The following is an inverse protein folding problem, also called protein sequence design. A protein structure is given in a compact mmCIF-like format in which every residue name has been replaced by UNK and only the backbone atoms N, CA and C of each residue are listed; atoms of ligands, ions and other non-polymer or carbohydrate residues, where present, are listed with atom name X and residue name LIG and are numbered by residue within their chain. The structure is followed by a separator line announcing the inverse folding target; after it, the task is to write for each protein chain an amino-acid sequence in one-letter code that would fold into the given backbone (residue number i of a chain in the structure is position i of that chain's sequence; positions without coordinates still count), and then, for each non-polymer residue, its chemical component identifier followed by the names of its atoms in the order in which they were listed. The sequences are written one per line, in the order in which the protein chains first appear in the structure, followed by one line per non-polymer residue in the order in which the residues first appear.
data_IF_002008238948
#
_entry.id   IF_002008238948
#
_cell.length_a   1.000
_cell.length_b   1.000
_cell.length_c   1.000
_cell.angle_alpha   90.00
_cell.angle_beta   90.00
_cell.angle_gamma   90.00
#
_symmetry.space_group_name_H-M   'P 1'
#
loop_
_entity.id
_entity.type
_entity.pdbx_description
1 polymer ?
#
# COMPACT_ATOMS: atom_id res chain seq x y z
N UNK A 1 -20.43 -9.08 13.73
CA UNK A 1 -20.42 -9.13 12.76
C UNK A 1 -19.23 -9.96 12.79
N UNK A 2 -18.83 -10.98 11.61
CA UNK A 2 -17.61 -12.09 11.26
C UNK A 2 -16.38 -11.31 11.16
N UNK A 3 -15.49 -11.98 11.44
CA UNK A 3 -14.32 -11.34 11.02
C UNK A 3 -13.69 -11.41 9.94
N UNK A 4 -14.73 -12.39 8.75
CA UNK A 4 -14.59 -12.40 7.45
C UNK A 4 -15.51 -11.83 7.20
N UNK A 5 -16.63 -11.52 7.10
CA UNK A 5 -17.44 -10.37 6.89
C UNK A 5 -16.37 -9.19 7.01
N UNK A 6 -16.22 -8.28 8.12
CA UNK A 6 -15.57 -7.19 8.03
C UNK A 6 -14.40 -7.00 6.57
N UNK A 7 -13.39 -8.25 7.10
CA UNK A 7 -12.65 -8.18 6.20
C UNK A 7 -13.07 -8.12 4.34
N UNK A 8 -13.49 -9.14 4.00
CA UNK A 8 -14.70 -8.81 2.58
C UNK A 8 -15.05 -7.49 2.54
N UNK A 9 -15.53 -7.14 3.80
CA UNK A 9 -16.00 -5.29 3.17
C UNK A 9 -14.95 -4.34 3.41
N UNK A 10 -14.03 -4.55 4.00
CA UNK A 10 -12.76 -3.78 3.66
C UNK A 10 -11.73 -4.17 2.14
N UNK A 11 -11.73 -4.93 1.86
CA UNK A 11 -11.25 -5.54 0.59
C UNK A 11 -12.05 -4.95 -0.23
N UNK A 12 -13.63 -5.06 0.00
CA UNK A 12 -14.65 -4.71 -1.17
C UNK A 12 -14.71 -2.94 -1.33
N UNK A 13 -14.91 -2.19 -0.15
CA UNK A 13 -14.58 -1.20 0.10
C UNK A 13 -13.14 -0.10 -0.64
N UNK A 14 -12.44 -1.12 -0.45
CA UNK A 14 -10.95 -0.62 -1.16
C UNK A 14 -11.04 -0.73 -3.07
N UNK A 15 -11.36 -1.97 -3.21
CA UNK A 15 -11.67 -2.12 -4.66
C UNK A 15 -12.73 -1.06 -4.98
N UNK A 16 -13.72 -0.45 -4.52
CA UNK A 16 -14.55 0.23 -5.14
C UNK A 16 -14.01 1.26 -4.89
N UNK A 17 -13.38 2.24 -3.95
CA UNK A 17 -12.21 3.05 -3.97
C UNK A 17 -11.42 3.41 -5.07
N UNK A 18 -11.11 2.39 -4.97
CA UNK A 18 -9.55 2.07 -6.47
C UNK A 18 -10.68 2.17 -7.78
N UNK A 19 -11.49 1.82 -7.93
CA UNK A 19 -12.57 2.26 -9.53
C UNK A 19 -13.01 3.10 -9.37
N UNK A 20 -13.68 3.98 -7.94
CA UNK A 20 -14.14 4.89 -8.40
C UNK A 20 -12.87 6.36 -9.02
N UNK A 21 -11.96 5.81 -8.06
CA UNK A 21 -10.67 6.95 -8.41
C UNK A 21 -10.08 6.54 -9.81
N UNK A 22 -9.82 5.52 -10.16
CA UNK A 22 -8.96 5.33 -11.53
C UNK A 22 -10.12 4.97 -12.85
N UNK A 23 -12.02 4.86 -12.98
CA UNK A 23 -12.71 5.10 -13.38
C UNK A 23 -13.33 6.21 -13.86
N UNK A 24 -13.36 6.80 -13.15
CA UNK A 24 -14.05 8.28 -12.80
C UNK A 24 -13.15 9.42 -13.51
N UNK A 25 -12.78 8.95 -14.75
CA UNK A 25 -11.81 10.31 -15.95
C UNK A 25 -13.15 10.52 -16.41
N UNK A 26 -13.12 12.15 -16.57
CA UNK A 26 -13.61 12.85 -17.34
C UNK A 26 -13.30 13.68 -18.31
N UNK A 27 -13.84 13.86 -19.22
CA UNK A 27 -12.68 14.34 -20.84
C UNK A 27 -11.88 15.41 -20.53
N UNK A 28 -12.13 16.46 -19.42
CA UNK A 28 -10.87 17.18 -19.45
C UNK A 28 -9.93 16.56 -18.62
N UNK A 29 -9.43 15.69 -18.16
CA UNK A 29 -8.28 14.86 -17.85
C UNK A 29 -7.48 14.28 -18.35
N UNK A 30 -8.52 13.73 -19.70
CA UNK A 30 -7.97 12.98 -20.96
C UNK A 30 -7.20 14.25 -21.86
N UNK A 31 -7.60 15.41 -22.24
CA UNK A 31 -7.01 16.33 -22.14
C UNK A 31 -5.21 16.49 -21.73
N UNK A 32 -5.44 17.14 -20.34
CA UNK A 32 -4.32 17.10 -19.18
C UNK A 32 -3.43 15.66 -19.04
N UNK A 33 -3.84 14.69 -19.99
CA UNK A 33 -3.24 13.47 -20.53
C UNK A 33 -1.81 13.69 -21.34
N UNK A 34 -2.50 14.79 -22.07
CA UNK A 34 -1.54 15.42 -23.67
C UNK A 34 -0.29 16.19 -23.27
N UNK A 35 -0.73 16.56 -21.99
CA UNK A 35 0.45 17.67 -21.61
C UNK A 35 1.71 16.97 -21.14
N UNK A 36 3.06 17.78 -21.22
CA UNK A 36 4.06 17.11 -20.53
C UNK A 36 4.01 17.59 -18.97
N UNK A 37 3.10 17.67 -18.59
CA UNK A 37 3.42 18.06 -16.70
C UNK A 37 3.37 17.06 -15.75
N UNK A 38 4.50 16.88 -15.40
CA UNK A 38 5.34 16.06 -14.25
C UNK A 38 5.96 17.12 -13.31
N UNK A 39 5.02 16.62 -12.15
CA UNK A 39 6.54 17.14 -10.92
C UNK A 39 7.63 16.27 -11.05
N UNK A 40 7.47 15.13 -10.85
CA UNK A 40 8.87 14.12 -11.12
C UNK A 40 8.99 13.43 -12.11
N UNK A 41 10.81 13.63 -12.63
CA UNK A 41 10.91 12.58 -14.02
C UNK A 41 10.25 11.60 -13.92
N UNK A 42 10.08 10.60 -14.91
CA UNK A 42 9.96 9.54 -14.77
C UNK A 42 10.60 8.54 -13.87
N UNK A 43 11.88 8.45 -14.03
CA UNK A 43 13.07 7.33 -13.40
C UNK A 43 12.96 8.09 -11.66
N UNK A 44 13.05 9.72 -11.60
CA UNK A 44 13.18 9.40 -10.18
C UNK A 44 12.16 9.14 -9.27
N UNK A 45 10.46 9.24 -9.84
CA UNK A 45 9.29 8.57 -9.17
C UNK A 45 9.41 7.36 -9.63
N UNK A 46 10.25 6.06 -10.00
CA UNK A 46 10.28 5.03 -9.77
C UNK A 46 11.21 4.32 -8.80
N UNK A 47 12.13 5.21 -8.94
CA UNK A 47 13.46 5.36 -7.36
C UNK A 47 12.71 5.27 -5.91
N UNK A 48 11.57 6.32 -6.20
CA UNK A 48 10.44 6.20 -4.74
C UNK A 48 10.10 4.72 -4.63
N UNK A 49 9.53 4.68 -6.00
CA UNK A 49 8.92 3.31 -5.45
C UNK A 49 9.41 1.96 -5.21
N UNK A 50 10.85 2.06 -5.60
CA UNK A 50 11.57 0.99 -5.20
C UNK A 50 12.42 1.05 -3.30
N UNK A 51 12.71 2.24 -3.58
CA UNK A 51 13.33 2.29 -2.23
C UNK A 51 12.13 2.29 -1.06
N UNK A 52 10.54 2.75 -1.10
CA UNK A 52 9.60 2.68 -0.51
C UNK A 52 9.36 1.16 -0.26
N UNK A 53 8.91 0.01 -1.86
CA UNK A 53 9.28 -1.29 -1.50
C UNK A 53 10.11 -1.63 -0.94
N UNK A 54 11.36 -1.74 -0.66
CA UNK A 54 12.36 -2.23 -0.39
C UNK A 54 12.36 -2.00 1.50
N UNK A 55 12.17 -0.58 1.60
CA UNK A 55 11.79 -0.53 3.10
C UNK A 55 11.03 -1.13 4.14
N UNK A 56 9.51 -1.24 2.99
CA UNK A 56 8.74 -1.87 3.53
C UNK A 56 8.56 -3.50 3.33
N UNK A 57 9.49 -4.42 2.96
CA UNK A 57 9.69 -5.75 2.69
C UNK A 57 11.02 -5.94 3.23
N UNK A 58 12.04 -5.25 4.14
CA UNK A 58 12.66 -5.07 4.83
C UNK A 58 11.99 -4.74 6.49
N UNK A 59 11.25 -4.17 6.50
CA UNK A 59 10.48 -4.34 7.89
C UNK A 59 9.46 -5.03 7.95
N UNK A 60 8.59 -5.81 6.86
CA UNK A 60 7.84 -6.88 7.23
C UNK A 60 8.75 -8.44 7.22
N UNK A 61 9.72 -8.50 6.57
CA UNK A 61 10.45 -9.64 6.25
C UNK A 61 10.86 -10.00 7.78
N UNK A 62 11.58 -8.83 8.25
CA UNK A 62 12.12 -8.82 10.03
C UNK A 62 11.41 -9.28 11.02
N UNK A 63 10.11 -8.05 10.85
CA UNK A 63 9.21 -8.39 11.71
C UNK A 63 8.82 -9.90 11.35
N UNK A 64 8.68 -10.99 10.39
CA UNK A 64 8.60 -12.68 10.25
C UNK A 64 9.34 -13.18 11.02
N UNK A 65 11.00 -12.57 11.25
CA UNK A 65 12.11 -13.60 11.15
C UNK A 65 12.21 -13.30 13.23
N UNK A 66 11.89 -12.21 13.40
CA UNK A 66 11.58 -11.89 14.97
C UNK A 66 11.46 -13.06 15.80
N UNK A 67 11.29 -14.65 15.28
CA UNK A 67 11.10 -15.98 15.96
C UNK A 67 12.20 -16.15 16.04
N UNK A 68 13.65 -15.65 15.55
CA UNK A 68 14.75 -16.35 15.41
C UNK A 68 15.81 -15.91 15.88
N UNK A 69 15.55 -14.47 16.38
CA UNK A 69 16.24 -13.33 17.37
C UNK A 69 15.96 -12.63 18.25
N UNK A 70 16.15 -13.05 19.67
CA UNK A 70 15.90 -12.58 20.65
C UNK A 70 16.05 -11.02 20.57
N UNK A 71 16.34 -10.15 20.44
CA UNK A 71 16.20 -8.35 20.39
C UNK A 71 15.05 -8.11 21.22
N UNK A 72 14.56 -6.78 21.65
CA UNK A 72 13.85 -6.03 22.29
C UNK A 72 12.59 -5.57 21.15
N UNK A 73 11.37 -6.59 21.34
CA UNK A 73 10.24 -6.93 20.30
C UNK A 73 9.82 -4.94 20.61
N UNK A 74 9.75 -4.48 21.63
CA UNK A 74 9.65 -3.61 21.36
C UNK A 74 10.04 -2.25 20.40
N UNK A 75 11.43 -2.30 20.70
CA UNK A 75 11.88 -1.59 19.44
C UNK A 75 11.86 -2.22 17.85
N UNK A 76 11.53 -3.12 17.40
CA UNK A 76 11.38 -3.76 16.55
C UNK A 76 10.25 -3.54 16.07
N UNK A 77 8.96 -3.21 16.81
CA UNK A 77 8.02 -3.03 16.33
C UNK A 77 8.01 -1.33 16.04
N UNK A 78 8.50 -0.79 16.82
CA UNK A 78 9.24 0.92 16.59
C UNK A 78 9.41 0.77 15.20
N UNK A 79 10.43 0.47 14.91
CA UNK A 79 11.10 0.33 13.58
C UNK A 79 10.27 0.03 12.68
N UNK A 80 9.45 -1.14 13.02
CA UNK A 80 8.55 -1.42 11.79
C UNK A 80 7.65 -0.23 11.21
N UNK A 81 7.19 -0.05 12.78
CA UNK A 81 5.53 1.10 12.25
C UNK A 81 6.66 2.29 11.66
N UNK A 82 7.84 2.69 11.96
CA UNK A 82 8.26 3.92 11.46
C UNK A 82 8.72 3.90 10.07
N UNK A 83 9.17 2.84 9.56
CA UNK A 83 9.50 2.26 8.28
C UNK A 83 8.80 1.90 7.29
N UNK A 84 7.37 1.56 7.73
CA UNK A 84 6.33 1.34 7.34
C UNK A 84 5.36 3.36 7.07
N UNK A 85 5.52 3.64 7.76
CA UNK A 85 5.20 5.04 7.47
C UNK A 85 5.89 5.94 6.43
N UNK A 86 7.06 6.06 6.79
CA UNK A 86 8.14 6.34 5.52
C UNK A 86 8.31 5.33 3.97
N UNK A 87 7.74 5.03 4.21
CA UNK A 87 7.53 3.96 2.64
C UNK A 87 6.67 4.42 2.03
N UNK A 88 5.26 5.11 2.95
CA UNK A 88 3.83 5.18 2.07
C UNK A 88 4.47 6.67 1.65
N UNK A 89 4.90 7.59 2.64
CA UNK A 89 6.03 9.06 2.08
C UNK A 89 6.23 8.92 0.83
N UNK A 90 7.88 7.63 0.57
CA UNK A 90 8.35 7.36 -0.45
C UNK A 90 7.32 7.09 -2.01
N UNK A 91 6.26 5.82 -1.17
CA UNK A 91 4.99 5.55 -2.64
C UNK A 91 4.00 6.76 -2.82
N UNK A 92 4.27 7.81 -2.32
CA UNK A 92 3.31 9.29 -2.24
C UNK A 92 4.17 9.77 -3.65
N UNK A 93 5.55 9.41 -3.23
CA UNK A 93 5.88 10.59 -4.51
C UNK A 93 6.12 9.37 -5.42
N UNK A 94 5.66 8.59 -5.52
CA UNK A 94 6.18 7.48 -7.08
C UNK A 94 4.41 7.52 -7.66
N UNK A 95 3.60 8.11 -6.85
CA UNK A 95 2.47 8.03 -7.60
C UNK A 95 1.61 9.19 -7.88
N UNK A 96 2.55 10.51 -7.40
CA UNK A 96 1.81 11.81 -7.09
C UNK A 96 1.39 12.12 -8.66
N UNK A 97 2.51 11.95 -9.59
CA UNK A 97 1.94 12.33 -10.81
C UNK A 97 1.24 11.62 -11.44
N UNK A 98 0.50 10.61 -11.21
CA UNK A 98 -0.60 9.59 -11.38
C UNK A 98 -1.96 9.78 -10.67
N UNK A 99 -1.54 10.49 -9.56
CA UNK A 99 -3.02 10.72 -9.18
C UNK A 99 -3.26 12.24 -9.81
N UNK A 100 -2.52 12.94 -10.41
CA UNK A 100 -3.10 14.12 -10.79
C UNK A 100 -3.79 14.10 -12.36
N UNK A 101 -3.44 13.11 -13.16
CA UNK A 101 -3.67 12.56 -13.92
C UNK A 101 -4.44 10.68 -13.78
N UNK A 102 -5.16 10.49 -13.04
CA UNK A 102 -5.59 9.25 -13.12
C UNK A 102 -6.39 8.62 -14.51
N UNK A 103 -5.83 7.09 -14.85
CA UNK A 103 -6.35 6.23 -15.84
C UNK A 103 -6.77 4.78 -15.41
N UNK A 104 -7.76 4.46 -15.98
CA UNK A 104 -7.96 2.77 -15.96
C UNK A 104 -6.59 2.18 -15.82
N UNK A 105 -5.64 2.19 -16.51
CA UNK A 105 -5.05 0.92 -16.33
C UNK A 105 -3.83 1.43 -15.00
N UNK A 106 -4.49 2.39 -13.96
CA UNK A 106 -3.45 2.56 -12.91
C UNK A 106 -4.65 1.88 -11.87
N UNK A 107 -5.83 1.23 -11.88
CA UNK A 107 -6.52 0.38 -11.41
C UNK A 107 -5.50 -0.30 -10.03
N UNK A 108 -4.91 -1.28 -10.47
CA UNK A 108 -4.02 -2.22 -9.31
C UNK A 108 -2.74 -1.56 -8.82
N UNK A 109 -2.41 -0.67 -9.42
CA UNK A 109 -1.32 0.47 -8.56
C UNK A 109 -2.34 1.09 -7.45
N UNK A 110 -3.62 1.86 -7.69
CA UNK A 110 -4.09 2.63 -7.07
C UNK A 110 -4.56 1.92 -5.94
N UNK A 111 -5.06 0.62 -5.91
CA UNK A 111 -5.45 -1.00 -5.29
C UNK A 111 -4.18 -0.65 -4.16
N UNK A 112 -3.00 -1.39 -4.98
CA UNK A 112 -1.87 -1.87 -4.16
C UNK A 112 -1.77 -0.55 -3.07
N UNK A 113 -1.76 0.52 -3.64
CA UNK A 113 -0.93 1.95 -2.52
C UNK A 113 -2.25 1.90 -1.15
N UNK A 114 -3.69 1.84 -1.54
CA UNK A 114 -4.65 1.90 -0.69
C UNK A 114 -4.86 0.74 0.36
N UNK A 115 -4.15 -0.30 0.01
CA UNK A 115 -3.81 -1.47 0.98
C UNK A 115 -2.70 -0.93 1.75
N UNK A 116 -1.64 -0.79 0.80
CA UNK A 116 -0.66 -0.13 1.35
C UNK A 116 -0.86 0.77 2.65
N UNK A 117 -1.68 1.73 2.67
CA UNK A 117 -2.07 2.81 3.46
C UNK A 117 -2.84 2.05 4.84
N UNK A 118 -4.06 1.13 4.28
CA UNK A 118 -4.65 0.45 4.72
C UNK A 118 -3.68 -0.38 6.08
N UNK A 119 -2.47 -1.02 5.64
CA UNK A 119 -1.23 -1.90 6.51
C UNK A 119 -1.03 -1.47 7.63
N UNK A 120 -0.46 0.14 7.04
CA UNK A 120 0.54 0.90 8.27
C UNK A 120 -0.57 1.33 8.91
N UNK A 121 -1.60 1.83 8.48
CA UNK A 121 -2.44 2.48 9.35
C UNK A 121 -3.10 1.53 10.20
N UNK A 122 -3.40 0.22 10.15
CA UNK A 122 -3.56 -0.73 11.01
C UNK A 122 -2.71 -1.55 11.81
N UNK A 123 -1.04 -1.34 11.13
CA UNK A 123 -0.51 -1.63 12.01
C UNK A 123 -0.09 -0.45 13.45
N UNK A 124 0.19 0.48 13.07
CA UNK A 124 0.29 1.43 14.16
C UNK A 124 -0.94 1.50 15.00
N UNK A 125 -2.14 1.35 14.39
CA UNK A 125 -3.20 1.12 15.25
C UNK A 125 -3.24 0.27 16.80
N UNK A 126 -2.90 -1.06 15.65
CA UNK A 126 -2.82 -1.84 16.71
C UNK A 126 -1.93 -2.64 17.81
N UNK A 127 -0.85 -1.48 17.59
CA UNK A 127 0.38 -1.24 18.50
C UNK A 127 -0.29 0.14 19.58
N UNK A 128 -0.18 0.82 18.87
CA UNK A 128 -0.68 2.10 19.88
C UNK A 128 -1.92 2.56 20.55
N UNK A 129 -2.84 2.19 19.80
CA UNK A 129 -4.73 1.62 20.72
C UNK A 129 -5.10 0.79 21.51
N UNK A 130 -5.47 1.11 22.56
CA UNK A 130 -5.66 0.29 23.66
C UNK A 130 -7.36 -0.68 23.62
N UNK A 131 -8.04 0.04 22.79
CA UNK A 131 -9.05 -0.55 22.25
C UNK A 131 -9.27 -2.00 22.24
N UNK A 132 -10.44 -2.55 23.01
CA UNK A 132 -10.33 -4.43 22.94
C UNK A 132 -11.09 -4.36 21.76
N UNK A 133 -11.75 -3.84 20.66
CA UNK A 133 -12.17 -4.17 19.80
C UNK A 133 -11.34 -3.80 18.66
N UNK A 134 -10.19 -3.07 18.56
CA UNK A 134 -9.17 -3.03 18.16
C UNK A 134 -8.35 -3.99 17.78
N UNK A 135 -7.48 -4.54 19.16
CA UNK A 135 -6.96 -6.09 19.41
C UNK A 135 -7.36 -6.88 18.66
N UNK A 136 -8.72 -7.44 19.61
CA UNK A 136 -9.69 -8.50 18.80
C UNK A 136 -9.86 -8.61 17.19
N UNK A 137 -9.95 -7.38 16.42
CA UNK A 137 -10.04 -7.16 15.03
C UNK A 137 -8.40 -7.12 14.25
N UNK A 138 -7.84 -6.75 14.73
CA UNK A 138 -6.55 -5.89 14.31
C UNK A 138 -5.64 -7.03 13.69
N UNK A 139 -5.43 -8.22 13.98
CA UNK A 139 -4.68 -9.33 13.35
C UNK A 139 -5.53 -9.90 11.98
N UNK A 140 -6.88 -10.04 12.33
CA UNK A 140 -7.66 -10.57 11.10
C UNK A 140 -7.77 -9.77 10.02
N UNK A 141 -7.34 -8.71 10.12
CA UNK A 141 -7.23 -7.70 8.87
C UNK A 141 -5.97 -7.51 8.85
N UNK A 142 -5.18 -6.91 9.87
CA UNK A 142 -3.56 -6.07 9.20
C UNK A 142 -3.27 -7.99 8.19
N UNK A 143 -3.44 -8.89 8.76
CA UNK A 143 -2.60 -9.71 7.87
C UNK A 143 -2.64 -10.66 6.96
N UNK A 144 -3.78 -10.65 6.73
CA UNK A 144 -4.32 -11.51 5.42
C UNK A 144 -4.59 -9.92 4.47
N UNK A 145 -4.90 -8.59 4.76
CA UNK A 145 -4.61 -7.64 4.10
C UNK A 145 -3.07 -7.72 3.47
N UNK A 146 -1.85 -8.12 4.50
CA UNK A 146 -0.91 -7.83 4.32
C UNK A 146 -0.33 -8.92 3.12
N UNK A 147 -0.89 -10.14 2.83
CA UNK A 147 -0.69 -11.09 1.96
C UNK A 147 -1.18 -10.63 0.57
N UNK A 148 -2.61 -9.95 0.78
CA UNK A 148 -3.18 -9.63 -0.78
C UNK A 148 -2.10 -8.54 -1.26
N UNK A 149 -1.93 -7.58 -0.14
CA UNK A 149 -0.79 -6.42 -0.82
C UNK A 149 0.55 -7.24 -1.41
N UNK A 150 1.14 -8.22 -1.25
CA UNK A 150 2.55 -8.32 -1.32
C UNK A 150 1.78 -9.06 -2.85
N UNK A 151 0.91 -10.45 -2.93
CA UNK A 151 -0.01 -10.73 -4.24
C UNK A 151 0.10 -9.34 -5.47
N UNK A 152 -0.68 -8.44 -4.85
CA UNK A 152 -0.54 -7.48 -5.63
C UNK A 152 0.04 -6.68 -6.28
N UNK A 153 1.30 -6.13 -5.30
CA UNK A 153 2.57 -5.37 -5.81
C UNK A 153 3.42 -6.59 -6.57
N UNK A 154 3.11 -7.57 -6.54
CA UNK A 154 3.92 -8.59 -6.65
C UNK A 154 3.38 -8.60 -8.53
N UNK A 155 1.92 -8.67 -8.97
CA UNK A 155 1.51 -8.39 -10.36
C UNK A 155 1.30 -7.26 -10.85
N UNK A 156 1.69 -6.07 -9.73
CA UNK A 156 1.72 -4.57 -10.14
C UNK A 156 3.18 -4.39 -11.03
N UNK A 157 4.15 -5.56 -10.23
CA UNK A 157 5.85 -5.21 -10.92
C UNK A 157 6.07 -5.99 -12.05
N UNK A 158 5.38 -7.21 -12.43
CA UNK A 158 5.58 -8.05 -13.11
C UNK A 158 4.85 -7.65 -14.44
N UNK A 159 3.50 -6.79 -14.55
CA UNK A 159 2.93 -6.19 -15.33
C UNK A 159 3.88 -4.95 -15.57
N UNK A 160 4.64 -3.94 -15.21
CA UNK A 160 5.25 -3.95 -15.45
C UNK A 160 6.57 -3.69 -16.22
N UNK A 161 6.98 -4.42 -15.75
CA UNK A 161 8.34 -5.02 -16.61
C UNK A 161 8.02 -6.05 -17.97
N UNK A 162 6.79 -5.83 -17.99
CA UNK A 162 6.78 -6.46 -19.52
C UNK A 162 6.17 -8.07 -18.94
N UNK A 163 6.26 -8.42 -17.90
CA UNK A 163 6.54 -10.49 -18.01
C UNK A 163 5.14 -11.03 -17.75
N UNK A 164 4.04 -10.22 -17.72
CA UNK A 164 2.48 -10.57 -17.99
C UNK A 164 1.91 -10.72 -19.03
N UNK A 165 2.57 -9.59 -19.74
CA UNK A 165 1.73 -9.06 -21.07
C UNK A 165 2.41 -7.97 -21.88
#
# INVERSE_FOLDING_TARGET
MSKALFLMIAILSLLLIAALVTFNVGPGARRQQRGSYRIFPRDAAHWFGWAGFAIFAVSAFYSALKRGFPGSIKKWLLIHCITGALSIVLVVFHIINKIQVPRPGYFISFFAFLLMVVIVISGILGRYVKAKIIKDYWKALHIPLTIVFYFTLAFHILEKINLLW
#
